data_IF_343844920468
#
_entry.id   IF_343844920468
#
_cell.length_a   1.000
_cell.length_b   1.000
_cell.length_c   1.000
_cell.angle_alpha   90.00
_cell.angle_beta   90.00
_cell.angle_gamma   90.00
#
_symmetry.space_group_name_H-M   'P 1'
#
loop_
_entity.id
_entity.type
_entity.pdbx_description
1 polymer ?
#
# COMPACT_ATOMS: atom_id res chain seq x y z
N UNK A 1 49.76 16.62 -17.00
CA UNK A 1 48.08 15.75 -17.40
C UNK A 1 47.31 15.33 -16.56
N UNK A 2 47.65 15.14 -15.20
CA UNK A 2 46.32 14.96 -14.54
C UNK A 2 45.24 16.25 -13.86
N UNK A 3 45.46 17.42 -14.53
CA UNK A 3 44.39 17.96 -14.08
C UNK A 3 43.10 18.08 -15.22
N UNK A 4 43.45 18.27 -16.41
CA UNK A 4 42.67 18.12 -17.76
C UNK A 4 41.88 16.32 -17.22
N UNK A 5 42.48 15.25 -17.25
CA UNK A 5 41.69 14.14 -16.96
C UNK A 5 41.07 14.15 -15.63
N UNK A 6 41.33 14.64 -14.40
CA UNK A 6 40.02 15.26 -13.59
C UNK A 6 39.40 15.81 -13.70
N UNK A 7 39.29 16.97 -14.61
CA UNK A 7 38.45 18.02 -15.00
C UNK A 7 37.21 16.94 -15.83
N UNK A 8 38.07 16.40 -16.84
CA UNK A 8 36.95 14.98 -17.66
C UNK A 8 36.25 14.31 -17.07
N UNK A 9 36.76 13.82 -15.86
CA UNK A 9 36.14 12.61 -15.44
C UNK A 9 35.01 13.77 -14.25
N UNK A 10 35.51 14.80 -13.80
CA UNK A 10 34.27 15.65 -13.36
C UNK A 10 33.09 15.80 -13.87
N UNK A 11 33.16 16.21 -15.34
CA UNK A 11 31.99 16.64 -15.91
C UNK A 11 31.36 15.14 -16.07
N UNK A 12 31.75 14.34 -16.70
CA UNK A 12 31.29 12.87 -16.96
C UNK A 12 30.61 12.30 -15.64
N UNK A 13 31.37 12.44 -14.52
CA UNK A 13 30.62 11.84 -13.02
C UNK A 13 29.45 12.85 -12.82
N UNK A 14 29.44 14.39 -12.92
CA UNK A 14 28.46 15.49 -12.77
C UNK A 14 27.39 14.95 -13.38
N UNK A 15 27.23 14.67 -15.00
CA UNK A 15 26.32 14.65 -15.97
C UNK A 15 25.84 13.47 -15.98
N UNK A 16 26.22 12.14 -15.33
CA UNK A 16 25.58 10.43 -14.75
C UNK A 16 24.85 10.54 -13.72
N UNK A 17 25.46 11.34 -12.96
CA UNK A 17 24.95 11.67 -11.50
C UNK A 17 23.30 12.83 -11.60
N UNK A 18 23.38 13.42 -12.27
CA UNK A 18 22.38 14.35 -12.94
C UNK A 18 20.86 13.10 -13.49
N UNK A 19 21.69 12.64 -14.39
CA UNK A 19 20.43 11.86 -14.96
C UNK A 19 20.45 10.22 -14.28
N UNK A 20 21.09 9.88 -13.00
CA UNK A 20 20.21 9.05 -12.02
C UNK A 20 19.63 9.69 -11.28
N UNK A 21 19.93 10.76 -10.55
CA UNK A 21 19.17 11.96 -9.87
C UNK A 21 17.25 12.01 -10.31
N UNK A 22 17.71 12.36 -11.52
CA UNK A 22 16.29 12.23 -12.48
C UNK A 22 15.47 10.92 -12.65
N UNK A 23 16.00 9.99 -13.20
CA UNK A 23 15.52 9.07 -13.05
C UNK A 23 15.21 8.03 -11.17
N UNK A 24 15.83 8.55 -10.56
CA UNK A 24 15.33 8.70 -8.78
C UNK A 24 14.16 9.37 -8.49
N UNK A 25 14.13 10.21 -8.99
CA UNK A 25 13.08 11.13 -9.14
C UNK A 25 11.71 10.83 -9.57
N UNK A 26 11.63 10.29 -10.51
CA UNK A 26 10.83 9.34 -11.28
C UNK A 26 10.43 8.30 -10.83
N UNK A 27 11.10 7.50 -10.50
CA UNK A 27 10.87 5.99 -9.54
C UNK A 27 10.14 6.74 -8.24
N UNK A 28 10.30 7.23 -7.44
CA UNK A 28 9.79 7.83 -6.31
C UNK A 28 8.50 8.70 -6.62
N UNK A 29 8.65 9.46 -7.65
CA UNK A 29 7.27 9.67 -7.89
C UNK A 29 5.87 8.78 -8.15
N UNK A 30 6.64 7.55 -9.05
CA UNK A 30 5.68 6.46 -9.25
C UNK A 30 5.29 5.56 -7.78
N UNK A 31 6.63 5.45 -6.99
CA UNK A 31 6.28 4.80 -5.73
C UNK A 31 5.64 5.48 -4.71
N UNK A 32 5.27 6.50 -4.61
CA UNK A 32 4.53 7.16 -3.90
C UNK A 32 2.85 7.39 -4.74
N UNK A 33 2.83 7.30 -5.86
CA UNK A 33 1.63 7.25 -6.26
C UNK A 33 1.10 5.51 -6.30
N UNK A 34 1.89 4.79 -6.44
CA UNK A 34 1.56 3.33 -6.00
C UNK A 34 1.26 3.25 -4.99
N UNK A 35 2.02 3.54 -3.52
CA UNK A 35 1.62 3.30 -2.27
C UNK A 35 0.40 4.10 -1.92
N UNK A 36 -0.37 5.52 -2.23
CA UNK A 36 -1.61 5.88 -2.40
C UNK A 36 -2.51 5.09 -3.14
N UNK A 37 -2.54 4.58 -3.92
CA UNK A 37 -3.51 3.74 -4.87
C UNK A 37 -3.40 1.97 -3.79
N UNK A 38 -2.26 1.75 -3.18
CA UNK A 38 -2.57 0.61 -2.18
C UNK A 38 -3.33 0.74 -1.50
N UNK A 39 -3.01 1.61 -0.64
CA UNK A 39 -3.96 2.54 0.62
C UNK A 39 -5.27 2.71 0.18
N UNK A 40 -5.26 3.49 -0.67
CA UNK A 40 -7.04 4.23 -1.16
C UNK A 40 -7.74 2.58 -1.57
N UNK A 41 -6.98 1.76 -2.09
CA UNK A 41 -7.77 0.29 -2.30
C UNK A 41 -8.00 -0.28 -0.95
N UNK A 42 -6.90 -0.35 -0.24
CA UNK A 42 -7.39 -1.83 1.54
C UNK A 42 -8.93 -0.59 2.10
N UNK A 43 -8.57 0.87 1.58
CA UNK A 43 -9.95 1.22 2.22
C UNK A 43 -10.90 1.29 1.97
N UNK A 44 -11.04 1.09 0.23
CA UNK A 44 -12.30 1.34 -0.31
C UNK A 44 -12.95 -0.29 -0.47
N UNK A 45 -11.89 -1.42 -0.26
CA UNK A 45 -12.30 -2.54 0.03
C UNK A 45 -12.74 -3.04 1.14
N UNK A 46 -12.42 -2.27 2.55
CA UNK A 46 -12.18 -2.30 4.05
C UNK A 46 -13.86 -1.74 3.96
N UNK A 47 -14.27 -0.65 3.94
CA UNK A 47 -15.18 0.08 3.09
C UNK A 47 -16.85 -0.72 2.62
N UNK A 48 -16.33 -1.48 1.65
CA UNK A 48 -17.28 -2.46 0.95
C UNK A 48 -17.21 -3.52 1.58
N UNK A 49 -16.74 -4.73 2.40
CA UNK A 49 -16.47 -5.25 3.41
C UNK A 49 -17.94 -4.98 4.72
N UNK A 50 -17.40 -4.01 4.77
CA UNK A 50 -18.00 -3.01 6.42
C UNK A 50 -19.61 -3.16 5.96
N UNK A 51 -19.55 -2.39 4.68
CA UNK A 51 -21.32 -2.20 3.67
C UNK A 51 -21.62 -3.18 3.45
N UNK A 52 -21.52 -4.53 3.20
CA UNK A 52 -21.84 -5.33 2.66
C UNK A 52 -21.78 -6.60 4.69
N UNK A 53 -21.01 -6.20 5.37
CA UNK A 53 -21.28 -7.25 6.26
C UNK A 53 -22.53 -6.29 7.36
N UNK A 54 -22.74 -5.26 7.17
CA UNK A 54 -23.61 -4.16 7.54
C UNK A 54 -25.05 -4.83 6.97
N UNK A 55 -25.28 -5.13 5.79
CA UNK A 55 -26.72 -5.29 5.15
C UNK A 55 -26.92 -6.54 5.40
N UNK A 56 -25.95 -7.59 5.34
CA UNK A 56 -26.18 -9.08 6.22
C UNK A 56 -26.71 -8.38 7.75
N UNK A 57 -26.51 -7.82 8.07
CA UNK A 57 -26.79 -7.78 9.67
C UNK A 57 -28.14 -7.00 10.21
N UNK A 58 -28.45 -6.15 8.94
CA UNK A 58 -29.43 -5.16 8.95
C UNK A 58 -30.62 -6.29 8.18
N UNK A 59 -30.71 -7.09 7.20
CA UNK A 59 -31.36 -7.66 6.81
C UNK A 59 -31.64 -9.02 8.17
N UNK A 60 -30.81 -9.57 8.70
CA UNK A 60 -31.08 -9.81 9.83
C UNK A 60 -31.74 -9.24 10.98
N UNK A 61 -31.48 -8.11 11.34
CA UNK A 61 -32.17 -7.62 12.16
C UNK A 61 -34.10 -7.32 11.92
N UNK A 62 -33.90 -6.86 10.59
CA UNK A 62 -35.41 -6.71 9.78
C UNK A 62 -35.99 -8.26 9.65
N UNK A 63 -35.27 -9.53 9.18
CA UNK A 63 -36.08 -10.62 9.42
C UNK A 63 -36.47 -11.28 10.86
N UNK A 64 -35.45 -10.61 11.93
CA UNK A 64 -36.17 -10.93 13.30
C UNK A 64 -36.81 -10.00 13.58
N UNK A 65 -37.26 -9.11 13.43
CA UNK A 65 -38.36 -7.71 13.48
C UNK A 65 -39.70 -8.24 13.38
N UNK A 66 -39.55 -8.99 12.23
CA UNK A 66 -40.70 -9.55 11.22
C UNK A 66 -40.95 -10.71 12.02
N UNK A 67 -40.22 -11.58 12.18
CA UNK A 67 -40.78 -12.99 13.31
C UNK A 67 -41.02 -12.52 14.53
N UNK A 68 -40.41 -11.60 15.27
CA UNK A 68 -41.09 -10.90 16.38
C UNK A 68 -42.30 -10.13 16.02
N UNK A 69 -43.09 -9.47 14.81
CA UNK A 69 -44.22 -8.75 14.82
C UNK A 69 -45.52 -9.92 14.83
N UNK A 70 -45.15 -11.15 14.28
CA UNK A 70 -45.49 -12.56 14.15
C UNK A 70 -46.23 -13.29 14.74
N UNK A 71 -44.90 -13.31 16.17
CA UNK A 71 -45.31 -13.70 17.88
C UNK A 71 -45.77 -12.89 18.72
N UNK A 72 -45.75 -11.59 18.19
CA UNK A 72 -46.40 -10.51 18.90
C UNK A 72 -48.12 -10.37 18.77
N UNK A 73 -48.36 -10.72 17.56
CA UNK A 73 -49.61 -10.91 16.68
C UNK A 73 -50.41 -12.43 17.20
N UNK A 74 -49.66 -13.02 17.36
CA UNK A 74 -50.28 -14.62 17.78
C UNK A 74 -50.54 -14.40 19.16
N UNK A 75 -49.35 -14.17 20.10
CA UNK A 75 -49.54 -13.43 21.52
C UNK A 75 -51.09 -12.82 21.93
N UNK A 76 -51.56 -11.96 20.59
CA UNK A 76 -52.28 -10.71 21.04
C UNK A 76 -53.91 -11.77 21.43
N UNK A 77 -53.62 -12.88 20.69
CA UNK A 77 -54.85 -13.71 20.24
C UNK A 77 -55.59 -14.43 21.28
N UNK A 78 -54.84 -14.70 22.97
CA UNK A 78 -55.36 -15.11 24.15
C UNK A 78 -55.28 -16.78 23.82
N UNK A 79 -54.96 -17.56 22.44
CA UNK A 79 -55.17 -18.90 22.01
C UNK A 79 -53.77 -19.64 22.90
N UNK A 80 -53.48 -20.61 23.71
CA UNK A 80 -52.35 -20.72 24.32
C UNK A 80 -51.70 -21.73 23.45
N UNK A 81 -52.33 -22.83 22.46
CA UNK A 81 -51.61 -23.61 21.83
C UNK A 81 -51.33 -22.44 20.75
N UNK A 82 -51.35 -21.96 19.92
CA UNK A 82 -51.41 -20.98 19.04
C UNK A 82 -50.07 -20.29 19.34
N UNK A 83 -49.78 -19.78 20.72
CA UNK A 83 -48.84 -19.11 21.17
C UNK A 83 -47.74 -19.94 21.52
N UNK A 84 -47.95 -20.98 22.11
CA UNK A 84 -46.44 -22.00 22.12
C UNK A 84 -45.92 -22.39 20.57
N UNK A 85 -47.07 -22.71 19.88
CA UNK A 85 -46.51 -22.70 18.28
C UNK A 85 -45.65 -21.81 17.85
N UNK A 86 -46.40 -20.63 17.79
CA UNK A 86 -45.68 -19.25 17.84
C UNK A 86 -43.77 -19.09 17.89
N UNK A 87 -44.10 -19.64 19.51
CA UNK A 87 -42.81 -19.49 20.32
C UNK A 87 -41.54 -20.43 19.68
N UNK A 88 -41.95 -21.57 19.23
CA UNK A 88 -41.35 -22.41 18.68
C UNK A 88 -41.04 -21.87 17.23
N UNK A 89 -41.64 -21.59 16.46
CA UNK A 89 -41.36 -20.92 15.06
C UNK A 89 -40.31 -19.69 15.69
N UNK A 90 -40.84 -18.89 15.98
CA UNK A 90 -39.87 -17.83 16.33
C UNK A 90 -38.12 -18.00 16.76
N UNK A 91 -38.65 -18.84 18.04
CA UNK A 91 -36.81 -19.40 18.10
C UNK A 91 -36.13 -20.12 17.09
N UNK A 92 -36.78 -21.23 16.36
CA UNK A 92 -36.16 -21.49 15.36
C UNK A 92 -36.07 -20.74 14.27
N UNK A 93 -36.66 -19.67 13.64
CA UNK A 93 -36.19 -18.50 12.92
C UNK A 93 -35.19 -17.72 13.27
N UNK A 94 -35.39 -17.37 14.62
CA UNK A 94 -34.02 -16.39 14.94
C UNK A 94 -33.04 -17.49 15.14
N UNK A 95 -32.78 -18.78 15.30
CA UNK A 95 -31.51 -19.82 15.23
C UNK A 95 -31.31 -19.93 13.39
N UNK A 96 -31.66 -20.17 12.95
CA UNK A 96 -31.85 -19.95 11.40
C UNK A 96 -31.13 -18.70 10.61
N UNK A 97 -31.74 -17.52 10.98
CA UNK A 97 -31.61 -16.20 10.85
C UNK A 97 -29.99 -16.06 11.33
N UNK A 98 -29.74 -16.00 12.60
CA UNK A 98 -27.96 -16.24 12.81
C UNK A 98 -27.35 -17.08 12.46
N UNK A 99 -27.81 -18.08 12.24
CA UNK A 99 -26.44 -19.65 11.12
C UNK A 99 -26.52 -18.86 9.74
N UNK A 100 -27.54 -18.48 9.35
CA UNK A 100 -27.56 -17.93 7.71
C UNK A 100 -26.72 -16.68 7.61
N UNK A 101 -26.66 -15.55 8.81
CA UNK A 101 -25.96 -14.35 9.33
C UNK A 101 -24.71 -14.70 9.12
N UNK A 102 -24.23 -15.62 10.13
CA UNK A 102 -23.08 -16.42 10.04
C UNK A 102 -22.22 -16.84 8.88
N UNK A 103 -23.28 -17.34 8.40
CA UNK A 103 -22.37 -18.38 7.03
C UNK A 103 -21.94 -17.08 5.61
N UNK A 104 -23.45 -15.82 5.75
CA UNK A 104 -23.37 -14.89 4.63
C UNK A 104 -21.89 -13.99 5.41
N UNK A 105 -21.46 -13.90 6.45
CA UNK A 105 -20.58 -12.99 7.13
C UNK A 105 -19.10 -13.75 6.83
N UNK A 106 -19.31 -15.01 6.96
CA UNK A 106 -18.00 -15.57 6.18
C UNK A 106 -17.51 -15.44 4.84
N UNK A 107 -18.61 -15.90 4.29
CA UNK A 107 -18.67 -16.03 2.70
C UNK A 107 -18.00 -14.31 2.23
N UNK A 108 -18.52 -13.63 2.90
CA UNK A 108 -18.27 -12.32 2.71
C UNK A 108 -16.86 -12.05 2.83
N UNK A 109 -16.42 -12.15 4.05
CA UNK A 109 -14.76 -12.28 4.34
C UNK A 109 -13.99 -12.95 3.64
N UNK A 110 -14.49 -14.05 2.81
CA UNK A 110 -13.42 -14.68 1.92
C UNK A 110 -13.54 -14.46 0.61
N UNK A 111 -14.87 -13.68 0.15
CA UNK A 111 -14.93 -12.93 -1.40
C UNK A 111 -14.40 -11.55 -1.31
N UNK A 112 -13.85 -10.81 -0.06
CA UNK A 112 -13.39 -9.59 0.00
C UNK A 112 -11.95 -9.81 0.48
N UNK A 113 -11.34 -10.73 0.75
CA UNK A 113 -9.89 -11.20 1.18
C UNK A 113 -9.43 -11.90 -0.09
N UNK A 114 -10.25 -12.33 -0.86
CA UNK A 114 -9.48 -12.78 -2.29
C UNK A 114 -9.38 -11.79 -3.30
N UNK A 115 -10.40 -10.80 -3.40
CA UNK A 115 -10.57 -9.29 -4.05
C UNK A 115 -9.57 -8.47 -3.52
N UNK A 116 -8.99 -8.07 -2.04
CA UNK A 116 -7.79 -7.78 -1.69
C UNK A 116 -6.94 -8.45 -2.01
N UNK A 117 -6.38 -9.67 -2.19
CA UNK A 117 -5.00 -10.14 -2.88
C UNK A 117 -5.21 -10.13 -4.22
N UNK A 118 -6.57 -10.42 -4.91
CA UNK A 118 -6.30 -10.09 -6.18
C UNK A 118 -5.99 -9.27 -6.80
N UNK A 119 -6.26 -7.48 -6.49
CA UNK A 119 -5.71 -6.35 -6.92
C UNK A 119 -4.76 -6.16 -6.01
N UNK A 120 -4.53 -6.17 -4.93
CA UNK A 120 -3.33 -5.39 -4.38
C UNK A 120 -2.58 -6.43 -4.52
N UNK A 121 -2.25 -7.48 -4.25
CA UNK A 121 -1.01 -8.70 -4.88
C UNK A 121 0.03 -7.27 -5.84
N UNK A 122 -1.02 -7.92 -7.42
CA UNK A 122 0.30 -6.88 -8.16
C UNK A 122 0.67 -5.49 -8.50
N UNK A 123 -0.09 -4.64 -7.33
CA UNK A 123 0.31 -3.12 -6.60
C UNK A 123 1.40 -3.06 -5.47
N UNK A 124 1.34 -4.45 -4.89
CA UNK A 124 2.70 -4.48 -3.96
C UNK A 124 3.84 -5.20 -4.70
N UNK A 125 3.24 -6.05 -5.38
CA UNK A 125 4.60 -6.86 -6.04
C UNK A 125 5.35 -5.26 -7.12
N UNK A 126 4.51 -4.13 -7.82
CA UNK A 126 4.88 -3.33 -8.07
C UNK A 126 5.93 -2.37 -7.16
N UNK A 127 5.14 -1.87 -6.10
CA UNK A 127 6.16 -1.40 -4.99
C UNK A 127 7.57 -1.98 -4.76
N UNK A 128 7.45 -3.18 -4.34
CA UNK A 128 8.68 -3.60 -4.12
C UNK A 128 9.57 -4.10 -5.10
N UNK A 129 9.38 -4.05 -6.25
CA UNK A 129 10.10 -3.17 -7.61
C UNK A 129 11.06 -2.20 -7.86
N UNK A 130 9.74 -0.97 -7.61
CA UNK A 130 10.26 0.04 -7.43
C UNK A 130 11.05 0.15 -6.23
N UNK A 131 10.79 -0.29 -5.21
CA UNK A 131 11.77 0.17 -3.79
C UNK A 131 13.19 -0.26 -4.22
N UNK A 132 13.46 -1.86 -5.28
CA UNK A 132 14.68 -2.26 -5.37
C UNK A 132 15.33 -1.44 -6.37
N UNK A 133 14.41 -1.12 -7.40
CA UNK A 133 15.11 0.32 -8.44
C UNK A 133 15.67 1.41 -8.01
N UNK A 134 14.96 1.77 -6.26
CA UNK A 134 15.15 2.91 -5.88
C UNK A 134 16.43 2.62 -5.40
N UNK A 135 16.72 1.69 -4.57
CA UNK A 135 17.74 1.33 -3.54
C UNK A 135 18.91 1.31 -4.43
N UNK A 136 19.08 0.49 -6.26
CA UNK A 136 20.06 0.44 -7.46
C UNK A 136 20.65 1.88 -7.55
N UNK A 137 19.31 2.79 -7.58
CA UNK A 137 19.70 4.40 -8.14
C UNK A 137 20.43 4.68 -7.45
N UNK A 138 19.83 4.95 -5.70
CA UNK A 138 21.09 5.82 -4.36
C UNK A 138 21.94 5.13 -4.90
N UNK A 139 22.60 3.59 -4.64
CA UNK A 139 23.88 2.88 -4.65
C UNK A 139 24.88 3.45 -6.04
N UNK A 140 24.05 3.51 -6.90
CA UNK A 140 24.72 4.08 -7.63
C UNK A 140 25.12 4.95 -8.26
N UNK A 141 23.86 6.54 -7.87
CA UNK A 141 24.83 7.80 -7.17
C UNK A 141 25.45 8.01 -6.15
N UNK A 142 25.64 6.90 -4.73
CA UNK A 142 26.42 6.88 -4.20
C UNK A 142 28.39 6.58 -4.56
N UNK A 143 28.32 5.87 -5.39
CA UNK A 143 29.36 5.03 -6.35
C UNK A 143 29.85 6.49 -7.00
N UNK A 144 28.93 7.33 -7.93
CA UNK A 144 29.50 8.31 -8.76
C UNK A 144 29.88 9.73 -7.99
N UNK A 145 28.98 9.81 -6.66
CA UNK A 145 29.48 10.63 -5.65
C UNK A 145 31.11 10.47 -5.27
N UNK A 146 31.26 9.05 -4.88
CA UNK A 146 32.59 9.12 -4.72
C UNK A 146 34.03 9.17 -5.80
N UNK A 147 33.07 8.80 -6.94
CA UNK A 147 34.39 8.99 -7.93
C UNK A 147 34.10 10.45 -8.42
N UNK A 148 33.44 10.94 -8.13
CA UNK A 148 33.45 12.95 -8.78
C UNK A 148 34.60 13.25 -7.01
N UNK A 149 34.39 12.51 -6.33
CA UNK A 149 35.05 13.23 -4.66
C UNK A 149 37.02 12.53 -5.05
N UNK A 150 36.97 11.51 -5.01
CA UNK A 150 38.26 11.53 -6.12
C UNK A 150 38.53 11.80 -7.15
N UNK A 151 37.72 12.32 -8.33
CA UNK A 151 38.31 13.07 -9.08
C UNK A 151 38.45 14.77 -8.86
N UNK A 152 38.44 15.41 -7.90
CA UNK A 152 38.29 16.40 -7.43
C UNK A 152 39.60 16.39 -6.33
N UNK A 153 39.96 15.46 -5.60
CA UNK A 153 41.17 15.28 -5.11
C UNK A 153 42.48 15.21 -5.80
N UNK A 154 42.36 14.36 -7.31
CA UNK A 154 43.07 14.28 -8.28
C UNK A 154 43.49 15.55 -8.96
N UNK A 155 42.42 16.55 -9.19
CA UNK A 155 41.96 17.65 -10.01
C UNK A 155 43.13 18.74 -9.11
N UNK A 156 42.66 18.39 -7.38
CA UNK A 156 43.64 19.61 -6.58
C UNK A 156 45.41 19.15 -6.32
N UNK A 157 45.12 17.42 -6.24
CA UNK A 157 46.83 17.31 -6.22
C UNK A 157 47.54 17.62 -7.59
N UNK A 158 47.24 17.36 -8.62
CA UNK A 158 47.63 17.82 -9.85
C UNK A 158 47.31 19.20 -9.80
N UNK A 159 47.12 20.04 -9.35
CA UNK A 159 47.17 21.98 -9.58
C UNK A 159 48.36 21.98 -8.36
N UNK A 160 48.67 21.55 -7.60
CA UNK A 160 50.03 22.16 -6.18
C UNK A 160 51.00 21.65 -7.62
N UNK A 161 51.11 20.56 -8.51
CA UNK A 161 51.86 20.47 -9.18
C UNK A 161 52.05 21.01 -10.22
N UNK A 162 51.47 22.73 -10.70
CA UNK A 162 51.15 23.03 -12.01
C UNK A 162 51.56 24.58 -11.42
N UNK A 163 50.95 24.81 -10.33
CA UNK A 163 51.57 26.44 -9.61
C UNK A 163 52.91 26.25 -9.21
N UNK A 164 53.49 26.96 -10.32
CA UNK A 164 55.03 26.90 -9.85
C UNK A 164 55.06 27.36 -8.48
N UNK A 165 56.21 26.91 -7.75
CA UNK A 165 56.39 27.94 -6.29
C UNK A 165 57.30 29.01 -6.65
N UNK A 166 56.68 30.13 -6.94
CA UNK A 166 57.33 31.61 -7.08
C UNK A 166 57.38 31.87 -5.85
N UNK A 167 59.13 30.91 -5.44
CA UNK A 167 59.87 31.02 -4.55
C UNK A 167 61.00 32.17 -5.14
N UNK A 168 60.40 33.12 -5.55
CA UNK A 168 61.42 34.59 -5.57
C UNK A 168 62.52 34.64 -4.31
N UNK A 169 63.18 34.20 -3.88
CA UNK A 169 64.42 34.06 -3.62
C UNK A 169 65.72 34.00 -4.26
N UNK A 170 66.22 35.06 -4.62
CA UNK A 170 67.24 35.04 -5.25
C UNK A 170 67.64 36.77 -5.71
#
# INVERSE_FOLDING_TARGET
MGFLTGAFLKMYTTRMRIQLQHQLTTVTMRQNRITKQIGDMEKKITQMKQAATMGVSSSMQMSNAQAASIFQQAAAGADTNAMTTANVNYQNTLAMNAMNAQMSKSMIEQYYDQMSEAQLEPLKNMEEQLAMEKANLESRIKLIEGQEQASREMEKSSQKDFVPEYTGGG
#
